data_IF_118082358014
#
_entry.id   IF_118082358014
#
_cell.length_a   1.000
_cell.length_b   1.000
_cell.length_c   1.000
_cell.angle_alpha   90.00
_cell.angle_beta   90.00
_cell.angle_gamma   90.00
#
_symmetry.space_group_name_H-M   'P 1'
#
loop_
_entity.id
_entity.type
_entity.pdbx_description
1 polymer ?
#
# COMPACT_ATOMS: atom_id res chain seq x y z
N UNK A 1 76.45 21.47 1.06
CA UNK A 1 77.70 20.64 2.04
C UNK A 1 77.10 19.02 1.61
N UNK A 2 77.74 18.05 1.34
CA UNK A 2 76.95 16.66 0.99
C UNK A 2 76.84 15.95 1.56
N UNK A 3 76.21 14.13 1.08
CA UNK A 3 76.21 13.12 1.36
C UNK A 3 75.04 13.01 2.60
N UNK A 4 73.62 11.98 2.84
CA UNK A 4 73.26 11.25 1.78
C UNK A 4 73.43 9.62 2.25
N UNK A 5 72.22 9.28 2.99
CA UNK A 5 71.73 7.78 2.97
C UNK A 5 72.64 7.01 3.65
N UNK A 6 72.10 5.82 4.52
CA UNK A 6 71.14 4.25 4.57
C UNK A 6 70.14 4.29 5.46
N UNK A 7 69.57 3.07 4.86
CA UNK A 7 68.63 2.49 5.32
C UNK A 7 68.63 1.45 7.04
N UNK A 8 67.88 1.18 7.61
CA UNK A 8 66.25 0.56 7.45
C UNK A 8 65.76 1.14 8.51
N UNK A 9 64.19 1.11 9.18
CA UNK A 9 63.71 -0.72 9.08
C UNK A 9 62.03 -0.64 9.75
N UNK A 10 61.31 -0.90 9.28
CA UNK A 10 60.27 -2.13 9.94
C UNK A 10 60.23 -1.87 11.69
N UNK A 11 59.10 -2.58 11.90
CA UNK A 11 57.55 -2.62 11.45
C UNK A 11 56.60 -1.97 12.14
N UNK A 12 55.57 -1.91 11.69
CA UNK A 12 54.11 -1.12 11.65
C UNK A 12 53.31 -2.49 12.11
N UNK A 13 52.62 -2.80 13.17
CA UNK A 13 51.78 -3.74 13.48
C UNK A 13 50.23 -3.23 13.68
N UNK A 14 49.40 -3.85 12.45
CA UNK A 14 47.73 -3.52 12.64
C UNK A 14 47.87 -4.29 12.65
N UNK A 15 46.58 -5.33 13.74
CA UNK A 15 45.64 -6.64 13.82
C UNK A 15 44.49 -6.32 13.24
N UNK A 16 44.46 -5.90 11.95
CA UNK A 16 43.26 -6.03 10.94
C UNK A 16 42.56 -7.77 10.86
N UNK A 17 41.24 -7.64 11.96
CA UNK A 17 40.33 -9.20 12.11
C UNK A 17 39.97 -9.11 10.67
N UNK A 18 40.19 -10.01 9.38
CA UNK A 18 39.50 -10.11 8.41
C UNK A 18 38.28 -11.03 8.69
N UNK A 19 36.81 -11.19 7.94
CA UNK A 19 35.77 -11.38 7.98
C UNK A 19 36.30 -12.42 6.44
N UNK A 20 36.04 -13.59 6.37
CA UNK A 20 35.90 -14.12 5.00
C UNK A 20 34.68 -13.82 3.85
N UNK A 21 34.75 -13.26 2.60
CA UNK A 21 33.82 -12.67 1.69
C UNK A 21 33.86 -13.27 0.86
N UNK A 22 32.93 -14.07 0.47
CA UNK A 22 32.63 -15.37 -0.12
C UNK A 22 32.03 -14.45 -1.59
N UNK A 23 33.22 -14.23 -2.47
CA UNK A 23 32.58 -13.73 -3.41
C UNK A 23 31.97 -14.37 -4.40
N UNK A 24 30.89 -15.02 -4.80
CA UNK A 24 30.85 -16.07 -5.99
C UNK A 24 30.10 -15.03 -7.37
N UNK A 25 30.97 -15.32 -8.33
CA UNK A 25 30.39 -14.47 -9.63
C UNK A 25 29.36 -15.64 -10.05
N UNK A 26 28.34 -14.91 -11.06
CA UNK A 26 27.16 -15.82 -11.44
C UNK A 26 27.23 -15.25 -13.01
N UNK A 27 27.92 -15.56 -13.73
CA UNK A 27 27.87 -15.53 -15.08
C UNK A 27 26.66 -16.56 -15.77
N UNK A 28 26.06 -15.55 -16.77
CA UNK A 28 25.57 -16.02 -17.75
C UNK A 28 24.97 -17.51 -17.93
N UNK A 29 23.56 -17.37 -18.63
CA UNK A 29 22.92 -18.74 -19.45
C UNK A 29 23.61 -19.99 -19.89
N UNK A 30 22.81 -20.57 -18.86
CA UNK A 30 22.32 -22.12 -19.62
C UNK A 30 20.61 -22.55 -19.43
N UNK A 31 20.39 -22.61 -20.65
CA UNK A 31 18.73 -23.30 -20.44
C UNK A 31 18.55 -24.87 -19.90
N UNK A 32 18.09 -24.99 -18.59
CA UNK A 32 17.55 -25.98 -18.59
C UNK A 32 16.45 -26.66 -18.96
N UNK A 33 16.43 -28.22 -19.32
CA UNK A 33 15.70 -29.07 -20.02
C UNK A 33 15.00 -29.34 -19.08
N UNK A 34 13.23 -29.35 -18.93
CA UNK A 34 12.33 -30.25 -17.90
C UNK A 34 12.34 -31.67 -18.34
N UNK A 35 13.42 -32.44 -17.78
CA UNK A 35 13.15 -33.96 -18.23
C UNK A 35 12.02 -34.00 -17.16
N UNK A 36 10.65 -34.98 -18.63
CA UNK A 36 9.48 -35.26 -17.74
C UNK A 36 9.57 -36.79 -17.09
N UNK A 37 9.09 -36.75 -15.54
CA UNK A 37 8.49 -38.14 -14.53
C UNK A 37 7.93 -38.65 -15.09
N UNK A 38 7.91 -39.63 -15.70
CA UNK A 38 6.46 -40.73 -15.87
C UNK A 38 6.01 -41.19 -14.63
N UNK A 39 4.76 -39.95 -14.14
CA UNK A 39 4.06 -41.40 -13.25
C UNK A 39 2.83 -42.78 -13.84
N UNK A 40 3.38 -43.30 -13.18
CA UNK A 40 2.89 -44.29 -13.12
C UNK A 40 1.31 -44.69 -12.88
N UNK A 41 -0.06 -45.08 -13.58
CA UNK A 41 -1.13 -45.01 -13.20
C UNK A 41 -1.66 -46.21 -12.91
N UNK A 42 -2.14 -46.10 -11.47
CA UNK A 42 -2.89 -47.45 -10.96
C UNK A 42 -4.49 -47.02 -11.29
N UNK A 43 -4.66 -48.35 -12.40
CA UNK A 43 -6.12 -48.35 -12.63
C UNK A 43 -7.57 -48.85 -11.39
N UNK A 44 -7.99 -47.81 -11.11
CA UNK A 44 -9.01 -48.44 -10.21
C UNK A 44 -10.73 -48.29 -11.02
N UNK A 45 -10.48 -49.49 -11.60
CA UNK A 45 -12.06 -49.13 -12.36
C UNK A 45 -13.00 -49.45 -10.70
N UNK A 46 -13.89 -48.78 -10.21
CA UNK A 46 -15.11 -49.79 -9.73
C UNK A 46 -16.65 -48.29 -10.17
N UNK A 47 -17.20 -48.82 -10.12
CA UNK A 47 -18.48 -48.47 -11.12
C UNK A 47 -20.03 -47.29 -9.93
N UNK A 48 -20.76 -47.25 -10.42
CA UNK A 48 -21.65 -46.35 -9.15
C UNK A 48 -22.77 -45.09 -9.42
N UNK A 49 -23.33 -44.52 -10.46
CA UNK A 49 -24.14 -44.42 -10.10
C UNK A 49 -24.48 -42.88 -8.76
N UNK A 50 -25.10 -41.77 -10.02
CA UNK A 50 -26.43 -40.65 -8.96
C UNK A 50 -25.81 -40.00 -7.66
N UNK A 51 -25.63 -38.93 -7.72
CA UNK A 51 -26.45 -38.14 -7.04
C UNK A 51 -26.51 -36.39 -7.94
N UNK A 52 -27.58 -35.90 -8.69
CA UNK A 52 -27.36 -34.83 -9.35
C UNK A 52 -27.59 -34.14 -8.28
N UNK A 53 -26.66 -33.38 -7.27
CA UNK A 53 -26.76 -32.51 -6.03
C UNK A 53 -26.37 -31.05 -6.89
N UNK A 54 -27.36 -30.57 -7.50
CA UNK A 54 -28.13 -29.10 -7.86
C UNK A 54 -28.17 -28.33 -7.05
N UNK A 55 -26.95 -28.16 -6.08
CA UNK A 55 -27.21 -26.72 -5.15
C UNK A 55 -27.22 -26.09 -5.90
N UNK A 56 -29.36 -25.37 -5.61
CA UNK A 56 -29.53 -24.14 -6.25
C UNK A 56 -28.62 -23.18 -4.92
N UNK A 57 -27.74 -22.45 -5.42
CA UNK A 57 -26.76 -21.83 -4.91
C UNK A 57 -27.79 -20.66 -4.97
N UNK A 58 -28.67 -20.12 -3.52
CA UNK A 58 -28.84 -18.90 -3.51
C UNK A 58 -27.98 -17.95 -3.20
N UNK A 59 -28.43 -17.61 -4.13
CA UNK A 59 -27.73 -16.08 -4.41
C UNK A 59 -28.45 -14.84 -3.21
N UNK A 60 -27.63 -15.64 -2.23
CA UNK A 60 -27.45 -14.31 -1.42
C UNK A 60 -27.10 -12.68 -1.66
N UNK A 61 -27.86 -12.26 -1.69
CA UNK A 61 -28.25 -10.77 -2.31
C UNK A 61 -27.14 -10.07 -1.60
N UNK A 62 -25.71 -10.40 -1.85
CA UNK A 62 -24.87 -9.26 -1.27
C UNK A 62 -25.22 -8.02 -0.93
N UNK A 63 -25.12 -7.57 0.05
CA UNK A 63 -25.90 -5.95 0.19
C UNK A 63 -25.10 -5.12 -0.49
N UNK A 64 -25.44 -4.85 -1.52
CA UNK A 64 -24.42 -3.54 -1.63
C UNK A 64 -24.11 -2.69 -1.23
N UNK A 65 -23.10 -2.34 -0.99
CA UNK A 65 -22.61 -1.32 -0.19
C UNK A 65 -22.59 -0.39 -1.05
N UNK A 66 -22.65 1.08 -0.88
CA UNK A 66 -22.17 2.54 -1.41
C UNK A 66 -21.16 2.46 -1.10
N UNK A 67 -19.83 3.44 -1.74
CA UNK A 67 -18.55 3.75 -0.91
C UNK A 67 -18.38 5.36 -1.49
N UNK A 68 -19.02 5.86 -0.68
CA UNK A 68 -19.04 7.64 -0.70
C UNK A 68 -17.49 7.84 -0.67
N UNK A 69 -16.93 9.31 -1.34
CA UNK A 69 -16.18 9.69 -1.02
C UNK A 69 -15.13 9.83 0.07
N UNK A 70 -16.16 10.09 1.15
CA UNK A 70 -15.68 10.24 2.90
C UNK A 70 -15.83 9.19 4.07
N UNK A 71 -16.21 7.86 2.97
CA UNK A 71 -16.47 6.97 4.29
C UNK A 71 -15.25 5.50 3.11
N UNK A 72 -14.85 4.39 3.93
CA UNK A 72 -14.83 3.24 3.46
C UNK A 72 -14.64 1.93 3.94
N UNK A 73 -16.06 1.10 3.08
CA UNK A 73 -16.47 -0.16 3.63
C UNK A 73 -15.33 -1.29 4.06
N UNK A 74 -13.91 -1.26 3.05
CA UNK A 74 -13.09 -2.54 3.06
C UNK A 74 -13.67 -3.68 2.55
N UNK A 75 -15.20 -3.61 1.78
CA UNK A 75 -15.50 -4.84 1.13
C UNK A 75 -15.41 -4.74 -0.30
N UNK A 76 -15.05 -6.57 -0.12
CA UNK A 76 -14.53 -6.81 -1.92
C UNK A 76 -15.87 -6.32 -3.03
N UNK A 77 -17.22 -6.44 -2.69
CA UNK A 77 -18.02 -5.87 -4.02
C UNK A 77 -18.76 -4.82 -3.26
N UNK A 78 -18.42 -3.44 -3.86
CA UNK A 78 -18.52 -2.00 -3.79
C UNK A 78 -19.40 -1.62 -5.13
N UNK A 79 -20.37 -1.04 -5.33
CA UNK A 79 -20.89 0.59 -6.02
C UNK A 79 -20.17 1.48 -5.69
N UNK A 80 -19.70 2.38 -6.58
CA UNK A 80 -19.28 3.85 -6.15
C UNK A 80 -20.59 4.92 -5.49
N UNK A 81 -20.86 5.17 -4.44
CA UNK A 81 -22.02 6.15 -4.42
C UNK A 81 -22.05 7.12 -5.45
N UNK A 82 -23.42 7.24 -5.71
CA UNK A 82 -23.72 8.38 -7.15
C UNK A 82 -24.27 9.84 -6.15
N UNK A 83 -23.11 9.92 -5.64
CA UNK A 83 -22.84 11.04 -4.75
C UNK A 83 -21.96 12.25 -5.54
N UNK A 84 -22.66 13.75 -5.59
CA UNK A 84 -21.90 14.60 -6.00
C UNK A 84 -20.24 14.93 -5.01
N UNK A 85 -19.14 14.83 -6.07
CA UNK A 85 -17.91 14.83 -5.07
C UNK A 85 -17.67 16.91 -4.90
N UNK A 86 -17.62 16.94 -3.74
CA UNK A 86 -17.06 18.42 -3.49
C UNK A 86 -16.20 19.27 -4.40
N UNK A 87 -15.61 18.72 -5.30
CA UNK A 87 -14.38 19.13 -6.50
C UNK A 87 -15.12 19.03 -7.78
N UNK A 88 -15.03 19.36 -8.50
CA UNK A 88 -15.59 19.20 -10.07
C UNK A 88 -14.22 19.04 -11.10
N UNK A 89 -13.63 19.64 -10.94
CA UNK A 89 -11.89 19.91 -11.58
C UNK A 89 -10.69 19.77 -10.37
N UNK A 90 -9.34 19.26 -10.81
CA UNK A 90 -8.20 19.53 -9.47
C UNK A 90 -7.96 20.87 -9.14
N UNK A 91 -8.02 20.83 -7.91
CA UNK A 91 -7.29 22.63 -7.35
C UNK A 91 -6.74 21.93 -6.29
N UNK A 92 -5.80 23.34 -5.97
CA UNK A 92 -5.71 23.21 -4.36
C UNK A 92 -6.85 23.79 -3.28
N UNK A 93 -6.72 22.76 -1.97
CA UNK A 93 -7.83 22.90 -1.17
C UNK A 93 -7.03 23.34 0.06
N UNK A 94 -7.84 23.23 1.33
CA UNK A 94 -7.08 22.90 2.81
C UNK A 94 -7.52 21.75 3.34
N UNK A 95 -6.52 21.24 4.24
CA UNK A 95 -6.30 19.93 4.62
C UNK A 95 -6.33 20.51 6.25
N UNK A 96 -7.25 20.14 7.03
CA UNK A 96 -7.36 20.45 8.48
C UNK A 96 -7.22 19.06 9.03
N UNK A 97 -6.39 19.30 10.05
CA UNK A 97 -6.09 17.90 11.10
C UNK A 97 -7.17 18.21 12.49
N UNK A 98 -8.03 17.95 13.35
CA UNK A 98 -8.19 18.42 14.24
C UNK A 98 -7.76 19.02 15.73
N UNK A 99 -8.18 21.00 15.25
CA UNK A 99 -7.51 21.75 16.10
C UNK A 99 -6.00 22.53 15.55
N UNK A 100 -5.02 21.65 14.48
CA UNK A 100 -4.11 22.36 14.44
C UNK A 100 -3.81 22.93 12.85
N UNK A 101 -3.25 23.22 12.44
CA UNK A 101 -2.82 24.84 11.67
C UNK A 101 -3.16 23.82 10.03
N UNK A 102 -3.82 24.70 9.38
CA UNK A 102 -4.22 24.33 7.74
C UNK A 102 -2.96 23.95 7.08
N UNK A 103 -3.06 22.91 5.88
CA UNK A 103 -2.13 23.05 4.75
C UNK A 103 -2.83 23.47 4.05
N UNK A 104 -2.09 23.52 2.92
CA UNK A 104 -2.68 23.71 1.96
C UNK A 104 -2.42 22.28 0.69
N UNK A 105 -3.24 21.78 0.03
CA UNK A 105 -2.92 20.16 -0.86
C UNK A 105 -3.32 20.53 -1.78
N UNK A 106 -3.01 19.79 -2.94
CA UNK A 106 -3.84 19.63 -4.48
C UNK A 106 -4.52 18.22 -4.44
N UNK A 107 -5.80 18.59 -4.64
CA UNK A 107 -6.90 17.52 -4.37
C UNK A 107 -7.73 17.12 -5.61
N UNK A 108 -7.80 16.11 -6.13
CA UNK A 108 -8.21 15.46 -7.57
C UNK A 108 -9.57 14.76 -6.98
N UNK A 109 -10.52 15.25 -8.02
CA UNK A 109 -11.97 14.32 -8.26
C UNK A 109 -12.00 13.31 -8.85
N UNK A 110 -11.66 12.36 -8.90
CA UNK A 110 -11.50 11.28 -9.94
C UNK A 110 -12.12 9.64 -9.64
N UNK A 111 -13.40 9.45 -10.47
CA UNK A 111 -14.00 8.16 -10.69
C UNK A 111 -15.07 8.13 -8.87
N UNK A 112 -15.62 8.82 -8.99
CA UNK A 112 -16.53 9.36 -7.79
C UNK A 112 -15.30 9.19 -6.29
N UNK A 113 -14.97 9.48 -6.41
CA UNK A 113 -13.62 9.98 -5.12
C UNK A 113 -12.67 10.92 -5.29
N UNK A 114 -12.16 11.40 -4.05
CA UNK A 114 -11.54 12.96 -4.13
C UNK A 114 -9.92 12.01 -3.47
N UNK A 115 -9.25 12.43 -4.36
CA UNK A 115 -7.84 11.97 -4.22
C UNK A 115 -6.75 13.08 -3.48
N UNK A 116 -6.05 12.86 -2.75
CA UNK A 116 -5.09 13.37 -1.78
C UNK A 116 -3.35 13.12 -2.28
N UNK A 117 -2.44 14.16 -2.34
CA UNK A 117 -1.03 13.05 -2.10
C UNK A 117 -0.85 12.71 -0.79
N UNK A 118 -0.34 10.89 -0.70
CA UNK A 118 -0.55 10.52 0.03
C UNK A 118 0.45 11.09 0.72
N UNK A 119 1.58 10.79 0.49
CA UNK A 119 3.27 11.43 1.50
C UNK A 119 2.52 12.96 2.30
N UNK A 120 1.96 13.47 1.80
CA UNK A 120 1.76 14.99 2.37
C UNK A 120 0.72 14.88 3.25
N UNK A 121 -0.46 13.91 3.14
CA UNK A 121 -1.42 13.66 4.04
C UNK A 121 -1.02 13.41 5.61
N UNK A 122 0.12 12.27 4.87
CA UNK A 122 0.56 11.30 5.93
C UNK A 122 1.14 12.27 6.96
N UNK A 123 1.99 12.49 6.31
CA UNK A 123 3.03 13.44 7.02
C UNK A 123 2.36 14.53 7.76
N UNK A 124 1.16 15.24 7.52
CA UNK A 124 0.54 16.27 8.48
C UNK A 124 -0.31 15.20 9.27
N UNK A 125 -0.64 14.27 9.17
CA UNK A 125 -1.35 13.79 10.45
C UNK A 125 -0.47 12.88 11.58
N UNK A 126 0.57 13.02 11.11
CA UNK A 126 1.85 13.05 12.28
C UNK A 126 2.43 11.47 12.12
N UNK A 127 1.93 10.52 11.00
CA UNK A 127 1.85 9.59 10.84
C UNK A 127 3.44 9.20 9.54
N UNK A 128 3.87 8.10 10.17
CA UNK A 128 5.61 7.98 9.40
C UNK A 128 5.32 7.43 7.88
N UNK A 129 5.84 7.57 6.98
CA UNK A 129 6.17 7.39 5.69
C UNK A 129 7.57 6.87 4.92
N UNK A 130 7.40 5.74 4.06
CA UNK A 130 8.49 5.53 3.28
C UNK A 130 8.38 5.33 1.57
N UNK A 131 9.12 6.39 0.95
CA UNK A 131 8.86 6.11 -0.32
C UNK A 131 9.64 5.16 -1.07
N UNK A 132 9.29 3.87 -1.56
CA UNK A 132 10.09 3.23 -2.43
C UNK A 132 10.28 3.42 -3.82
N UNK A 133 10.21 4.66 -4.54
CA UNK A 133 10.20 4.93 -5.92
C UNK A 133 10.56 3.65 -7.17
N UNK A 134 11.45 2.83 -6.91
CA UNK A 134 11.55 2.15 -8.04
C UNK A 134 10.96 0.73 -7.91
N UNK A 135 10.61 0.90 -7.07
CA UNK A 135 8.87 -0.60 -7.09
C UNK A 135 7.57 -0.01 -7.03
N UNK A 136 7.62 1.72 -6.91
CA UNK A 136 5.89 2.13 -7.08
C UNK A 136 5.11 2.01 -5.73
N UNK A 137 5.76 2.02 -4.88
CA UNK A 137 5.65 1.45 -3.36
C UNK A 137 5.48 2.75 -2.48
N UNK A 138 4.80 3.10 -1.69
CA UNK A 138 4.69 3.60 -0.47
C UNK A 138 4.03 3.08 0.63
N UNK A 139 5.12 2.53 1.78
CA UNK A 139 4.74 2.37 2.76
C UNK A 139 3.80 3.56 3.98
N UNK A 140 3.16 3.70 4.85
CA UNK A 140 2.83 4.01 6.05
C UNK A 140 2.77 3.41 7.43
N UNK A 141 3.12 3.94 8.73
CA UNK A 141 2.97 3.80 9.78
C UNK A 141 2.68 3.91 10.53
N UNK A 142 1.93 4.16 11.55
CA UNK A 142 1.13 4.54 12.65
C UNK A 142 1.03 3.24 13.51
N UNK A 143 0.86 3.62 14.65
CA UNK A 143 1.46 2.82 16.30
C UNK A 143 0.69 1.86 16.13
N UNK A 144 -0.53 1.53 15.58
CA UNK A 144 -0.95 0.13 15.30
C UNK A 144 -1.37 -0.44 13.91
N UNK A 145 -0.99 0.69 13.08
CA UNK A 145 -2.03 0.41 11.33
C UNK A 145 -0.33 0.71 10.58
N UNK A 146 -0.27 -0.46 9.82
CA UNK A 146 0.76 -0.50 8.77
C UNK A 146 0.15 -0.69 7.30
N UNK A 147 0.35 0.00 6.86
CA UNK A 147 -0.38 0.52 5.22
C UNK A 147 0.77 0.17 4.25
N UNK A 148 0.53 -0.76 2.81
CA UNK A 148 1.38 -0.43 1.97
C UNK A 148 0.61 -0.31 0.97
N UNK A 149 0.74 0.47 -0.18
CA UNK A 149 -0.16 1.19 -1.31
C UNK A 149 1.10 1.27 -2.51
N UNK A 150 0.77 0.74 -3.43
CA UNK A 150 1.51 0.25 -4.83
C UNK A 150 0.65 1.35 -6.34
N UNK A 151 0.82 1.49 -6.79
CA UNK A 151 0.91 2.57 -8.17
C UNK A 151 -0.21 1.39 -8.81
N UNK A 152 -0.82 1.53 -9.40
CA UNK A 152 -1.66 1.41 -10.30
C UNK A 152 -2.78 0.22 -9.42
N UNK A 153 -2.50 -0.05 -8.28
CA UNK A 153 -3.44 -1.11 -7.53
C UNK A 153 -4.69 -0.43 -7.07
N UNK A 154 -5.80 -1.14 -7.51
CA UNK A 154 -6.93 -1.34 -6.52
C UNK A 154 -7.20 -1.76 -5.46
N UNK A 155 -5.89 -2.02 -4.55
CA UNK A 155 -5.87 -2.77 -2.85
C UNK A 155 -4.67 -1.92 -2.80
N UNK A 156 -4.78 -1.63 -1.25
CA UNK A 156 -3.94 -1.32 -0.33
C UNK A 156 -3.62 -2.64 0.69
N UNK A 157 -2.62 -2.95 0.57
CA UNK A 157 -2.15 -4.01 1.97
C UNK A 157 -2.32 -3.48 3.33
N UNK A 158 -3.51 -3.41 4.59
CA UNK A 158 -3.90 -3.31 5.89
C UNK A 158 -3.38 -4.32 6.20
N UNK A 159 -2.09 -3.48 7.45
CA UNK A 159 -2.01 -4.88 8.42
C UNK A 159 -1.28 -6.33 7.48
N UNK A 160 -1.04 -5.94 6.44
CA UNK A 160 -0.54 -7.12 5.46
C UNK A 160 -2.07 -7.86 5.10
N UNK A 161 -3.08 -7.64 5.25
CA UNK A 161 -4.22 -8.03 4.46
C UNK A 161 -4.23 -7.02 3.27
N UNK A 162 -4.90 -7.72 2.38
CA UNK A 162 -5.21 -7.34 0.84
C UNK A 162 -6.57 -6.66 0.87
N UNK A 163 -6.57 -5.34 1.23
CA UNK A 163 -7.97 -4.42 1.84
C UNK A 163 -8.09 -3.83 0.16
N UNK A 164 -9.56 -3.99 -0.17
CA UNK A 164 -9.80 -3.33 -1.36
C UNK A 164 -10.13 -1.39 -1.79
N UNK A 165 -9.72 -1.35 -2.26
CA UNK A 165 -9.82 0.25 -2.80
C UNK A 165 -11.00 0.75 -3.51
N UNK A 166 -11.97 1.99 -3.71
CA UNK A 166 -12.99 2.31 -4.69
C UNK A 166 -12.49 3.13 -5.86
N UNK A 167 -11.47 3.88 -5.50
CA UNK A 167 -9.74 3.29 -6.67
C UNK A 167 -8.80 3.21 -6.91
N UNK A 168 -7.94 3.21 -7.83
CA UNK A 168 -6.27 3.00 -7.82
C UNK A 168 -5.50 3.90 -7.11
N UNK A 169 -4.49 3.65 -7.16
CA UNK A 169 -3.61 4.82 -6.21
C UNK A 169 -2.56 5.04 -7.62
N UNK A 170 -2.81 6.33 -7.49
CA UNK A 170 -2.14 6.76 -9.42
C UNK A 170 -0.71 7.43 -9.03
N UNK A 171 -0.48 7.63 -10.12
CA UNK A 171 0.94 8.44 -9.97
C UNK A 171 0.50 10.22 -10.54
N UNK A 172 0.42 10.66 -10.14
CA UNK A 172 0.45 12.56 -10.47
C UNK A 172 1.64 13.50 -10.29
N UNK A 173 2.07 13.97 -10.99
CA UNK A 173 3.57 14.85 -11.09
C UNK A 173 5.09 14.14 -10.24
N UNK A 174 5.02 12.64 -9.97
CA UNK A 174 5.98 12.09 -9.70
C UNK A 174 5.47 11.72 -8.33
N UNK A 175 4.11 12.12 -7.44
CA UNK A 175 3.55 11.71 -6.22
C UNK A 175 2.50 10.81 -6.18
N UNK A 176 2.33 10.05 -5.10
CA UNK A 176 0.89 8.77 -5.32
C UNK A 176 -0.15 9.69 -4.11
N UNK A 177 -1.05 9.42 -5.50
CA UNK A 177 -2.33 10.04 -4.95
C UNK A 177 -3.08 9.11 -4.79
N UNK A 178 -4.02 9.06 -3.68
CA UNK A 178 -4.97 7.73 -3.48
C UNK A 178 -6.08 8.53 -2.92
N UNK A 179 -7.42 7.56 -2.20
CA UNK A 179 -8.63 7.89 -2.50
C UNK A 179 -8.38 8.59 -0.44
N UNK A 180 -8.81 10.15 -0.12
CA UNK A 180 -8.83 10.31 1.20
C UNK A 180 -9.36 9.90 2.23
N UNK A 181 -10.47 8.74 1.90
CA UNK A 181 -11.37 8.07 2.48
C UNK A 181 -10.83 6.74 3.18
N UNK A 182 -9.64 6.74 2.16
CA UNK A 182 -8.86 5.18 2.96
C UNK A 182 -7.65 5.50 3.40
N UNK A 183 -7.36 6.93 2.95
CA UNK A 183 -6.08 7.26 4.42
C UNK A 183 -6.84 7.61 5.52
N UNK A 184 -7.76 8.46 5.85
CA UNK A 184 -8.97 8.26 6.92
C UNK A 184 -9.45 7.17 7.76
N UNK A 185 -9.88 6.50 6.94
CA UNK A 185 -11.11 5.17 7.47
C UNK A 185 -9.63 4.25 7.65
N UNK A 186 -8.57 4.27 7.15
CA UNK A 186 -7.33 3.26 7.77
C UNK A 186 -6.75 3.92 9.07
N UNK A 187 -6.31 4.73 9.24
CA UNK A 187 -5.78 5.90 10.05
C UNK A 187 -6.54 6.29 11.25
N UNK A 188 -8.04 5.42 10.97
CA UNK A 188 -8.98 6.32 12.48
C UNK A 188 -9.61 7.98 12.46
N UNK A 189 -9.23 8.14 10.99
CA UNK A 189 -9.83 9.38 10.96
C UNK A 189 -11.28 10.06 10.17
N UNK A 190 -12.49 10.62 10.89
CA UNK A 190 -13.69 10.85 9.79
C UNK A 190 -13.45 11.82 8.89
N UNK A 191 -13.32 11.85 7.85
CA UNK A 191 -13.65 12.44 6.88
C UNK A 191 -14.66 13.19 6.48
N UNK A 192 -14.07 14.91 6.63
CA UNK A 192 -15.91 15.42 5.86
C UNK A 192 -15.15 16.80 4.93
N UNK A 193 -16.35 17.71 4.51
CA UNK A 193 -15.86 18.90 3.33
C UNK A 193 -16.93 20.01 3.91
N UNK A 194 -16.23 21.16 4.28
CA UNK A 194 -16.82 22.22 4.12
C UNK A 194 -15.92 23.54 3.59
N UNK A 195 -16.58 24.73 2.57
CA UNK A 195 -15.48 25.85 2.28
C UNK A 195 -14.38 25.74 1.75
N UNK A 196 -14.23 24.75 0.64
CA UNK A 196 -12.99 24.16 0.03
C UNK A 196 -11.80 23.85 1.29
N UNK A 197 -12.32 22.64 2.38
CA UNK A 197 -11.35 22.62 3.29
C UNK A 197 -11.72 21.29 3.37
N UNK A 198 -11.31 20.28 3.56
CA UNK A 198 -10.86 18.78 3.68
C UNK A 198 -10.78 18.74 5.54
N UNK A 199 -11.83 18.03 6.24
CA UNK A 199 -11.63 17.87 7.82
C UNK A 199 -11.14 16.32 8.33
N UNK A 200 -9.87 16.49 8.83
CA UNK A 200 -9.49 14.75 9.28
C UNK A 200 -9.80 15.39 10.86
N UNK A 201 -11.16 14.51 11.51
CA UNK A 201 -10.89 14.44 12.87
C UNK A 201 -11.05 12.55 13.53
N UNK A 202 -10.16 12.52 15.00
CA UNK A 202 -9.45 10.84 14.96
C UNK A 202 -11.76 10.68 15.58
N UNK A 203 -11.59 9.36 14.77
CA UNK A 203 -13.14 8.89 15.33
C UNK A 203 -13.20 8.53 16.96
N UNK A 204 -13.96 9.16 17.39
CA UNK A 204 -14.10 8.59 18.99
C UNK A 204 -14.51 7.28 19.31
N UNK A 205 -13.64 6.37 19.70
CA UNK A 205 -14.45 4.94 19.63
C UNK A 205 -15.39 4.94 20.54
N UNK A 206 -16.70 4.57 19.24
CA UNK A 206 -17.92 4.04 19.43
C UNK A 206 -17.87 2.41 20.48
N UNK A 207 -16.62 2.43 21.53
CA UNK A 207 -16.44 1.11 22.19
C UNK A 207 -17.45 1.69 23.62
N UNK A 208 -18.73 1.32 23.16
CA UNK A 208 -19.63 1.77 24.69
C UNK A 208 -20.12 0.50 25.47
N UNK A 209 -19.32 0.61 26.56
CA UNK A 209 -19.69 0.20 27.34
C UNK A 209 -20.25 0.62 28.46
N UNK A 210 -21.58 -0.24 28.78
CA UNK A 210 -22.52 -0.08 29.86
C UNK A 210 -22.70 1.37 30.51
#
# INVERSE_FOLDING_TARGET
>A
MNRNRKYLAIVLAVSLVTLPVHATYADEDEYEEYEHEEHEYEEYEDDDEYDDNRYEQEESKQSVIEESWYSWSRASVVNLANEPLPLTKQQEVKLQQQNETEISIEAIPYQGQLLVPLTETVQYLGDEVHEYKKSKVVEVVDEDTHLIFKEGSRAVYENMAKTPMPTAALNFNGEMYVPVNVIGGALGWDVSWSNARIFMKKGGSINGES
#
